data_IF_028551911869
#
_entry.id   IF_028551911869
#
_cell.length_a   1.000
_cell.length_b   1.000
_cell.length_c   1.000
_cell.angle_alpha   90.00
_cell.angle_beta   90.00
_cell.angle_gamma   90.00
#
_symmetry.space_group_name_H-M   'P 1'
#
loop_
_entity.id
_entity.type
_entity.pdbx_description
1 polymer ?
#
# COMPACT_ATOMS: atom_id res chain seq x y z
N UNK A 1 50.48 25.19 12.68
CA UNK A 1 49.54 24.24 13.35
C UNK A 1 48.23 23.94 12.73
N UNK A 2 47.93 22.27 12.87
CA UNK A 2 47.13 22.24 11.79
C UNK A 2 45.59 22.06 12.27
N UNK A 3 44.66 22.72 11.46
CA UNK A 3 43.53 22.82 12.37
C UNK A 3 42.61 21.55 12.71
N UNK A 4 41.97 21.98 13.55
CA UNK A 4 41.19 20.73 13.60
C UNK A 4 40.00 19.98 12.86
N UNK A 5 40.06 18.50 12.79
CA UNK A 5 38.98 18.12 12.31
C UNK A 5 37.53 18.07 12.66
N UNK A 6 36.50 18.51 11.88
CA UNK A 6 34.97 18.77 12.45
C UNK A 6 34.67 17.35 12.26
N UNK A 7 35.27 16.19 13.29
CA UNK A 7 34.48 14.95 13.70
C UNK A 7 34.19 15.07 15.13
N UNK A 8 32.52 15.50 15.35
CA UNK A 8 31.74 15.20 16.85
C UNK A 8 30.75 16.30 16.81
N UNK A 9 29.83 16.11 16.34
CA UNK A 9 28.84 16.36 17.00
C UNK A 9 26.91 16.93 16.13
N UNK A 10 26.72 15.63 16.21
CA UNK A 10 25.42 15.32 15.98
C UNK A 10 24.68 14.22 15.17
N UNK A 11 24.54 12.86 16.61
CA UNK A 11 23.88 12.11 16.07
C UNK A 11 22.17 12.54 17.05
N UNK A 12 21.84 13.22 16.18
CA UNK A 12 20.32 13.27 15.47
C UNK A 12 19.86 12.04 14.95
N UNK A 13 19.92 10.93 15.57
CA UNK A 13 19.07 9.30 15.49
C UNK A 13 18.15 9.74 14.10
N UNK A 14 18.87 9.89 13.03
CA UNK A 14 17.66 9.71 11.40
C UNK A 14 16.74 8.39 11.65
N UNK A 15 15.35 9.40 11.51
CA UNK A 15 14.30 8.22 11.29
C UNK A 15 14.48 7.46 10.12
N UNK A 16 14.31 5.90 10.17
CA UNK A 16 14.14 5.08 8.65
C UNK A 16 13.24 5.68 7.88
N UNK A 17 13.35 5.58 6.71
CA UNK A 17 11.58 5.44 6.02
C UNK A 17 10.82 4.95 6.58
N UNK A 18 11.10 3.49 7.11
CA UNK A 18 9.28 2.45 7.75
C UNK A 18 8.86 3.47 9.05
N UNK A 19 9.92 3.81 9.98
CA UNK A 19 9.44 4.45 11.33
C UNK A 19 8.77 5.74 10.88
N UNK A 20 9.19 6.55 9.80
CA UNK A 20 8.33 7.89 9.39
C UNK A 20 7.17 7.69 9.22
N UNK A 21 6.65 6.31 8.52
CA UNK A 21 5.18 6.35 7.90
C UNK A 21 4.15 5.82 9.06
N UNK A 22 4.89 4.70 10.60
CA UNK A 22 4.59 4.47 11.14
C UNK A 22 3.93 5.85 12.18
N UNK A 23 5.13 6.73 12.61
CA UNK A 23 4.67 7.62 13.18
C UNK A 23 4.05 8.90 12.62
N UNK A 24 4.12 8.67 11.32
CA UNK A 24 3.27 9.76 10.37
C UNK A 24 1.41 9.54 11.08
N UNK A 25 1.03 8.02 10.90
CA UNK A 25 -0.20 7.71 10.98
C UNK A 25 -0.73 7.36 11.77
N UNK A 26 0.43 6.81 13.26
CA UNK A 26 -0.43 6.55 14.52
C UNK A 26 0.28 7.64 15.54
N UNK A 27 -0.97 7.71 16.38
CA UNK A 27 -0.68 9.05 17.71
C UNK A 27 -0.10 7.74 18.58
N UNK A 28 0.73 8.78 19.07
CA UNK A 28 1.40 8.06 20.58
C UNK A 28 0.99 8.41 21.54
N UNK A 29 0.39 7.13 22.37
CA UNK A 29 -0.57 7.43 23.60
C UNK A 29 -0.07 7.56 24.91
N UNK A 30 0.12 8.34 25.90
CA UNK A 30 0.56 8.56 27.04
C UNK A 30 0.75 7.21 27.51
N UNK A 31 -0.58 6.62 28.15
CA UNK A 31 -0.51 5.33 28.81
C UNK A 31 -1.46 4.49 27.58
N UNK A 32 -1.02 2.96 28.17
CA UNK A 32 -1.50 1.76 27.51
C UNK A 32 -2.39 1.81 27.96
N UNK A 33 -3.96 1.25 27.19
CA UNK A 33 -4.63 0.73 27.52
C UNK A 33 -4.56 -0.81 28.29
N UNK A 34 -4.87 -1.20 29.43
CA UNK A 34 -4.31 -2.18 30.18
C UNK A 34 -5.17 -3.74 29.97
N UNK A 35 -6.05 -3.75 29.72
CA UNK A 35 -6.95 -4.67 29.25
C UNK A 35 -6.81 -4.90 28.00
N UNK A 36 -6.31 -4.41 26.79
CA UNK A 36 -6.34 -4.81 25.59
C UNK A 36 -5.31 -5.53 25.01
N UNK A 37 -5.52 -6.34 24.35
CA UNK A 37 -4.47 -6.90 23.33
C UNK A 37 -3.77 -7.07 22.34
N UNK A 38 -2.84 -6.28 22.30
CA UNK A 38 -2.30 -6.03 20.57
C UNK A 38 -2.19 -7.35 19.72
N UNK A 39 -3.14 -7.01 18.73
CA UNK A 39 -3.60 -8.54 17.81
C UNK A 39 -2.52 -8.92 17.13
N UNK A 40 -1.12 -7.84 17.02
CA UNK A 40 -0.23 -8.18 15.98
C UNK A 40 0.65 -9.27 16.45
N UNK A 41 0.73 -9.17 17.82
CA UNK A 41 2.00 -9.99 19.02
C UNK A 41 1.00 -11.17 19.84
N UNK A 42 0.08 -10.66 20.26
CA UNK A 42 -0.71 -11.29 21.22
C UNK A 42 -0.20 -10.76 22.35
N UNK A 43 0.50 -10.40 22.60
CA UNK A 43 0.62 -9.48 23.83
C UNK A 43 -0.19 -8.50 24.43
N UNK A 44 -0.39 -8.08 25.85
CA UNK A 44 -1.05 -7.29 26.31
C UNK A 44 -0.62 -5.84 26.25
N UNK A 45 -1.68 -4.90 25.51
CA UNK A 45 -0.90 -3.60 25.12
C UNK A 45 0.14 -2.54 26.12
N UNK A 46 -0.30 -2.83 27.71
CA UNK A 46 0.43 -2.63 29.13
C UNK A 46 1.87 -3.51 29.08
N UNK A 47 2.15 -4.53 28.23
CA UNK A 47 3.79 -5.71 28.34
C UNK A 47 4.05 -4.53 27.04
N UNK A 48 5.29 -5.15 27.15
CA UNK A 48 6.41 -5.05 26.16
C UNK A 48 6.35 -6.12 24.86
N UNK A 49 6.06 -4.68 23.70
CA UNK A 49 6.09 -5.78 22.49
C UNK A 49 6.76 -7.34 22.20
N UNK A 50 6.15 -8.07 21.61
CA UNK A 50 6.80 -9.30 21.66
C UNK A 50 7.72 -9.40 20.80
N UNK A 51 7.63 -7.94 19.40
CA UNK A 51 9.10 -8.29 18.02
C UNK A 51 9.84 -7.15 18.95
N UNK A 52 9.91 -6.96 20.51
CA UNK A 52 11.21 -6.14 21.17
C UNK A 52 12.65 -6.39 20.64
N UNK A 53 12.97 -7.49 20.27
CA UNK A 53 14.10 -8.15 20.27
C UNK A 53 14.61 -8.29 18.21
N UNK A 54 13.46 -8.13 17.86
CA UNK A 54 13.29 -8.92 16.39
C UNK A 54 13.47 -7.56 15.41
N UNK A 55 12.80 -6.08 15.93
CA UNK A 55 12.86 -4.87 15.42
C UNK A 55 14.18 -3.97 15.37
N UNK A 56 14.92 -3.68 14.73
CA UNK A 56 16.35 -2.67 14.64
C UNK A 56 15.18 -1.57 14.13
N UNK A 57 14.61 -0.37 15.34
CA UNK A 57 14.60 0.61 15.66
C UNK A 57 15.27 1.17 16.49
N UNK A 58 15.76 2.25 16.84
CA UNK A 58 16.93 3.01 17.95
C UNK A 58 16.19 3.95 18.30
N UNK A 59 14.56 4.13 17.84
CA UNK A 59 13.64 5.20 18.25
C UNK A 59 12.43 5.10 18.72
N UNK A 60 11.53 3.75 18.65
CA UNK A 60 10.87 3.51 19.16
C UNK A 60 11.32 2.27 20.46
N UNK A 61 10.55 2.88 21.60
CA UNK A 61 10.27 2.40 23.02
C UNK A 61 9.50 0.78 22.32
N UNK A 62 9.97 -0.47 23.29
CA UNK A 62 9.37 -1.73 23.38
C UNK A 62 8.08 -1.43 23.90
N UNK A 63 7.36 -0.79 24.64
CA UNK A 63 6.58 -0.34 25.66
C UNK A 63 5.53 0.45 25.05
N UNK A 64 6.15 1.15 24.02
CA UNK A 64 5.28 2.72 23.09
C UNK A 64 4.07 1.28 22.21
N UNK A 65 3.13 2.29 22.90
CA UNK A 65 1.29 1.92 22.37
C UNK A 65 1.20 3.14 21.00
N UNK A 66 0.74 3.05 20.22
CA UNK A 66 0.18 3.80 19.14
C UNK A 66 -1.16 3.29 18.68
N UNK A 67 -1.85 4.22 18.46
CA UNK A 67 -3.69 4.56 17.61
C UNK A 67 -3.54 5.35 16.29
N UNK A 68 -3.92 4.32 15.70
CA UNK A 68 -4.50 4.73 14.52
C UNK A 68 -5.86 6.00 14.43
N UNK A 69 -5.43 7.23 13.60
CA UNK A 69 -6.02 8.40 13.70
C UNK A 69 -7.50 8.32 13.48
N UNK A 70 -7.75 6.96 12.48
CA UNK A 70 -9.12 7.19 11.67
C UNK A 70 -10.04 6.23 12.27
N UNK A 71 -9.13 5.27 12.89
CA UNK A 71 -9.90 3.56 12.72
C UNK A 71 -10.15 3.68 14.17
N UNK A 72 -8.69 4.38 14.79
CA UNK A 72 -8.92 4.27 16.70
C UNK A 72 -8.46 2.89 17.14
N UNK A 73 -8.36 1.79 16.33
CA UNK A 73 -7.45 0.72 16.81
C UNK A 73 -5.57 1.18 17.19
N UNK A 74 -5.20 0.50 18.40
CA UNK A 74 -4.11 0.62 19.24
C UNK A 74 -3.55 -1.15 19.03
N UNK A 75 -1.72 -0.20 18.62
CA UNK A 75 -1.21 -1.35 18.63
C UNK A 75 0.25 -1.13 19.36
N UNK A 76 1.38 -1.78 19.86
CA UNK A 76 2.48 -1.70 19.53
C UNK A 76 2.93 -0.94 18.72
N UNK A 77 3.90 -0.16 18.94
CA UNK A 77 4.20 1.25 17.59
C UNK A 77 5.66 0.28 17.05
N UNK A 78 5.97 -0.63 17.73
CA UNK A 78 7.02 -1.73 17.47
C UNK A 78 6.30 -3.01 16.53
N UNK A 79 5.02 -3.32 16.89
CA UNK A 79 4.21 -4.68 15.82
C UNK A 79 4.21 -4.18 14.48
N UNK A 80 3.46 -2.88 15.01
CA UNK A 80 3.48 -2.11 13.04
C UNK A 80 4.25 -1.58 12.22
N UNK A 81 5.30 -1.15 12.71
CA UNK A 81 6.96 -1.26 12.29
C UNK A 81 7.37 -2.56 11.52
N UNK A 82 6.96 -3.63 12.73
CA UNK A 82 7.76 -5.14 12.08
C UNK A 82 6.69 -5.17 10.55
N UNK A 83 5.12 -5.22 11.16
CA UNK A 83 4.03 -5.46 9.92
C UNK A 83 4.48 -4.46 8.71
N UNK A 84 4.90 -3.37 8.92
CA UNK A 84 4.79 -2.25 7.52
C UNK A 84 6.37 -2.86 6.93
N UNK A 85 7.44 -3.20 7.33
CA UNK A 85 8.58 -3.45 6.91
C UNK A 85 9.07 -4.85 6.81
N UNK A 86 7.82 -5.90 7.10
CA UNK A 86 7.62 -7.19 6.46
C UNK A 86 6.73 -7.04 4.81
N UNK A 87 6.23 -5.48 4.60
CA UNK A 87 5.57 -5.49 3.59
C UNK A 87 6.09 -4.87 2.55
N UNK A 88 5.53 -4.44 1.54
CA UNK A 88 5.54 -3.51 0.22
C UNK A 88 6.54 -2.54 0.21
N UNK A 89 6.26 -1.84 1.63
CA UNK A 89 6.49 -0.30 2.00
C UNK A 89 6.66 0.95 0.80
N UNK A 90 5.01 0.95 0.79
CA UNK A 90 5.28 1.68 -0.54
C UNK A 90 4.26 2.72 0.44
N UNK A 91 4.46 3.06 1.38
CA UNK A 91 4.39 4.37 2.08
C UNK A 91 2.61 4.56 2.74
N UNK A 92 2.29 3.34 2.24
CA UNK A 92 0.45 2.78 2.73
C UNK A 92 0.51 2.07 4.24
N UNK A 93 -0.07 2.48 5.21
CA UNK A 93 0.05 0.98 5.89
C UNK A 93 -1.67 0.92 6.59
N UNK A 94 -1.75 0.09 6.66
CA UNK A 94 -3.45 -0.91 6.32
C UNK A 94 -3.48 -1.20 7.79
N UNK A 95 -5.00 -1.38 8.86
CA UNK A 95 -4.70 -1.73 9.81
C UNK A 95 -5.31 -2.72 9.53
N UNK A 96 -4.69 -3.92 10.97
CA UNK A 96 -4.62 -5.40 10.74
C UNK A 96 -6.19 -5.77 11.50
N UNK A 97 -6.48 -4.93 11.93
CA UNK A 97 -8.02 -5.12 12.47
C UNK A 97 -9.36 -4.66 11.75
N UNK A 98 -9.13 -3.52 11.10
CA UNK A 98 -10.96 -3.45 10.43
C UNK A 98 -9.76 -2.97 8.82
N UNK A 99 -9.06 -3.75 8.06
CA UNK A 99 -8.18 -3.20 7.01
C UNK A 99 -8.54 -2.05 6.63
N UNK A 100 -8.96 -0.44 6.90
CA UNK A 100 -8.97 0.75 6.77
C UNK A 100 -7.07 0.73 6.16
N UNK A 101 -7.06 1.71 4.93
CA UNK A 101 -5.93 1.90 4.60
C UNK A 101 -5.39 3.56 4.93
N UNK A 102 -4.36 3.89 5.26
CA UNK A 102 -3.87 4.72 5.70
C UNK A 102 -2.84 5.29 4.95
N UNK A 103 -3.16 6.39 3.85
CA UNK A 103 -2.31 6.49 2.54
C UNK A 103 -2.59 6.36 1.23
N UNK A 104 -1.62 6.07 0.15
CA UNK A 104 -2.07 5.53 -0.80
C UNK A 104 -1.34 4.20 -1.31
N UNK A 105 -2.31 3.02 -1.43
CA UNK A 105 -2.12 1.72 -1.44
C UNK A 105 -1.41 1.29 -3.15
N UNK A 106 -0.25 0.83 -2.77
CA UNK A 106 0.13 0.70 -4.23
C UNK A 106 0.74 -0.60 -4.25
N UNK A 107 0.37 -1.28 -5.31
CA UNK A 107 1.27 -2.52 -5.95
C UNK A 107 2.74 -3.04 -6.43
N UNK A 108 2.93 -4.23 -6.33
CA UNK A 108 4.87 -4.57 -6.98
C UNK A 108 4.22 -4.93 -8.17
N UNK A 109 3.23 -3.84 -9.29
CA UNK A 109 2.72 -4.49 -10.72
C UNK A 109 4.47 -4.34 -11.61
N UNK A 110 4.39 -5.21 -12.64
CA UNK A 110 5.76 -4.98 -13.41
C UNK A 110 4.92 -3.94 -14.21
N UNK A 111 6.30 -2.96 -15.16
CA UNK A 111 5.81 -2.53 -16.18
C UNK A 111 5.05 -3.19 -17.32
N UNK A 112 4.28 -2.19 -18.16
CA UNK A 112 3.24 -2.77 -19.01
C UNK A 112 2.60 -1.73 -19.99
N UNK A 113 1.67 -2.06 -20.34
CA UNK A 113 0.14 -1.77 -21.30
C UNK A 113 -1.37 -2.02 -20.63
N UNK A 114 -1.88 -1.23 -20.43
CA UNK A 114 -3.39 -1.75 -20.73
C UNK A 114 -4.13 -0.91 -21.80
N UNK A 115 -4.78 -1.13 -22.57
CA UNK A 115 -5.93 -0.90 -24.05
C UNK A 115 -7.08 -0.90 -23.46
N UNK A 116 -7.92 -0.04 -24.03
CA UNK A 116 -9.27 -0.50 -23.86
C UNK A 116 -9.98 -0.19 -25.05
N UNK A 117 -10.74 -0.84 -25.78
CA UNK A 117 -12.08 -0.60 -26.76
C UNK A 117 -13.13 -1.12 -26.36
N UNK A 118 -14.42 -0.59 -27.27
CA UNK A 118 -15.77 -0.86 -26.90
C UNK A 118 -16.28 -1.75 -28.27
N UNK A 119 -16.95 -1.97 -28.59
CA UNK A 119 -17.44 -3.34 -29.32
C UNK A 119 -19.00 -2.85 -29.42
N UNK A 120 -19.89 -3.13 -30.75
CA UNK A 120 -21.17 -3.50 -30.27
C UNK A 120 -21.75 -4.43 -30.01
N UNK A 121 -21.25 -5.94 -30.03
CA UNK A 121 -21.66 -6.92 -30.07
C UNK A 121 -21.66 -6.92 -28.29
N UNK A 122 -22.97 -7.55 -27.92
CA UNK A 122 -23.16 -7.96 -26.46
C UNK A 122 -22.37 -9.43 -26.02
N UNK A 123 -22.17 -9.32 -25.03
CA UNK A 123 -21.92 -10.77 -23.62
C UNK A 123 -23.23 -11.30 -23.43
N UNK A 124 -22.97 -12.74 -23.43
CA UNK A 124 -23.90 -13.68 -23.20
C UNK A 124 -24.03 -13.34 -21.78
N UNK A 125 -25.85 -13.57 -21.39
CA UNK A 125 -26.32 -12.70 -20.49
C UNK A 125 -26.30 -11.53 -20.44
N UNK A 126 -25.82 -10.16 -21.44
CA UNK A 126 -25.88 -9.10 -21.19
C UNK A 126 -26.94 -8.50 -22.65
N UNK A 127 -27.69 -8.91 -23.42
CA UNK A 127 -28.52 -8.70 -24.87
C UNK A 127 -28.36 -7.38 -25.15
N UNK A 128 -28.70 -6.18 -24.20
CA UNK A 128 -29.35 -5.03 -24.43
C UNK A 128 -27.88 -3.68 -23.99
N UNK A 129 -26.57 -4.26 -24.01
CA UNK A 129 -25.46 -3.36 -24.66
C UNK A 129 -24.20 -3.60 -24.92
N UNK A 130 -23.33 -3.28 -25.56
CA UNK A 130 -22.12 -3.81 -26.26
C UNK A 130 -20.96 -4.49 -25.60
N UNK A 131 -19.91 -4.49 -25.63
CA UNK A 131 -19.10 -4.91 -24.67
C UNK A 131 -17.79 -3.98 -24.64
N UNK A 132 -17.46 -3.86 -23.51
CA UNK A 132 -15.97 -3.25 -22.88
C UNK A 132 -14.86 -4.47 -23.31
N UNK A 133 -13.82 -4.09 -24.09
CA UNK A 133 -12.88 -5.25 -24.16
C UNK A 133 -11.64 -4.41 -23.16
N UNK A 134 -10.88 -4.95 -22.34
CA UNK A 134 -9.60 -4.70 -21.58
C UNK A 134 -8.54 -5.45 -22.60
N UNK A 135 -7.23 -5.19 -22.47
CA UNK A 135 -6.59 -5.59 -23.30
C UNK A 135 -4.84 -5.08 -22.36
N UNK A 136 -4.40 -6.24 -21.53
CA UNK A 136 -2.96 -6.28 -20.54
C UNK A 136 -2.04 -6.55 -21.16
N UNK A 137 -1.25 -6.10 -21.58
CA UNK A 137 -0.04 -6.23 -22.10
C UNK A 137 1.56 -6.18 -20.75
N UNK A 138 2.14 -7.44 -20.62
CA UNK A 138 3.24 -7.50 -19.79
C UNK A 138 4.29 -8.34 -20.55
N UNK A 139 5.33 -7.58 -20.18
CA UNK A 139 6.78 -8.97 -21.11
C UNK A 139 7.56 -8.79 -19.58
N UNK A 140 8.17 -9.61 -20.46
CA UNK A 140 9.16 -10.75 -19.09
C UNK A 140 10.08 -9.65 -18.93
N UNK A 141 10.80 -9.39 -18.15
CA UNK A 141 11.68 -7.97 -17.18
C UNK A 141 12.64 -8.62 -15.78
N UNK A 142 13.19 -7.79 -15.60
CA UNK A 142 13.95 -8.10 -14.38
C UNK A 142 13.64 -7.68 -13.17
N UNK A 143 13.72 -8.08 -11.98
CA UNK A 143 13.19 -7.98 -10.58
C UNK A 143 13.61 -6.13 -10.03
N UNK A 144 12.51 -5.64 -9.79
CA UNK A 144 13.38 -4.63 -9.07
C UNK A 144 13.23 -4.23 -7.57
N UNK A 145 13.50 -4.14 -6.41
CA UNK A 145 13.97 -3.67 -5.04
C UNK A 145 12.66 -4.17 -4.78
N UNK A 146 11.54 -3.96 -5.28
CA UNK A 146 9.98 -4.07 -4.62
C UNK A 146 9.74 -5.64 -5.00
N UNK A 147 10.26 -6.20 -5.48
CA UNK A 147 9.63 -7.68 -5.80
C UNK A 147 10.54 -8.79 -4.94
N UNK A 148 9.90 -9.83 -4.76
CA UNK A 148 10.66 -10.37 -3.91
C UNK A 148 12.24 -11.43 -4.03
N UNK A 149 12.66 -10.98 -5.43
CA UNK A 149 14.36 -11.57 -5.70
C UNK A 149 14.63 -10.64 -6.81
N UNK A 150 14.93 -9.39 -6.23
CA UNK A 150 15.72 -8.34 -6.93
C UNK A 150 17.02 -8.81 -7.69
N UNK A 151 16.57 -8.25 -8.87
CA UNK A 151 17.66 -8.22 -9.91
C UNK A 151 17.53 -9.80 -10.96
N UNK A 152 16.72 -10.46 -10.59
CA UNK A 152 16.38 -11.83 -11.31
C UNK A 152 15.24 -11.44 -12.15
N UNK A 153 15.70 -12.29 -13.36
CA UNK A 153 14.30 -12.11 -14.42
C UNK A 153 13.10 -13.03 -13.56
N UNK A 154 11.85 -12.24 -14.12
CA UNK A 154 10.77 -13.03 -13.88
C UNK A 154 10.18 -13.06 -15.75
N UNK A 155 9.34 -14.32 -15.38
CA UNK A 155 8.57 -14.00 -17.04
C UNK A 155 6.84 -14.13 -16.96
N UNK A 156 6.60 -13.72 -18.01
CA UNK A 156 5.35 -13.27 -18.45
C UNK A 156 4.65 -14.28 -19.14
N UNK A 157 3.45 -15.18 -18.70
CA UNK A 157 3.10 -15.96 -19.73
C UNK A 157 1.54 -15.51 -20.05
N UNK A 158 0.94 -15.93 -21.44
CA UNK A 158 -0.33 -15.76 -21.63
C UNK A 158 -0.22 -14.23 -22.11
N UNK A 159 0.04 -13.54 -22.38
CA UNK A 159 0.01 -11.90 -22.40
C UNK A 159 -0.22 -12.30 -23.81
N UNK A 160 -0.60 -10.61 -24.52
CA UNK A 160 -1.89 -10.18 -23.77
C UNK A 160 -2.90 -11.22 -23.60
N UNK A 161 -3.80 -10.45 -21.93
CA UNK A 161 -4.56 -10.99 -21.65
C UNK A 161 -6.31 -9.86 -21.98
N UNK A 162 -6.81 -10.88 -22.00
CA UNK A 162 -8.26 -10.16 -22.87
C UNK A 162 -9.27 -10.36 -21.68
N UNK A 163 -9.56 -9.13 -21.50
CA UNK A 163 -10.63 -9.76 -20.45
C UNK A 163 -12.16 -8.64 -21.37
N UNK A 164 -13.01 -8.65 -20.81
CA UNK A 164 -14.49 -8.36 -21.60
C UNK A 164 -15.79 -7.96 -20.10
N UNK A 165 -16.33 -6.96 -20.37
CA UNK A 165 -17.02 -6.54 -19.45
C UNK A 165 -18.19 -6.48 -20.17
N UNK A 166 -19.50 -5.92 -19.73
CA UNK A 166 -20.81 -5.29 -20.57
C UNK A 166 -20.56 -3.91 -20.62
N UNK A 167 -20.63 -3.27 -21.81
CA UNK A 167 -20.98 -2.04 -22.13
C UNK A 167 -22.09 -1.07 -21.43
N UNK A 168 -22.71 -1.63 -20.27
CA UNK A 168 -23.69 -1.12 -19.19
C UNK A 168 -23.24 0.01 -18.20
N UNK A 169 -24.12 0.61 -17.67
CA UNK A 169 -23.49 1.31 -15.96
C UNK A 169 -22.63 0.33 -15.12
N UNK A 170 -23.11 -0.45 -14.77
CA UNK A 170 -22.48 -1.05 -13.93
C UNK A 170 -20.86 -1.72 -14.62
N UNK A 171 -20.35 -2.10 -15.67
CA UNK A 171 -19.62 -2.81 -16.46
C UNK A 171 -18.40 -1.44 -16.45
N UNK A 172 -19.09 -0.07 -16.76
CA UNK A 172 -18.39 1.12 -16.97
C UNK A 172 -18.13 1.37 -15.46
N UNK A 173 -18.49 1.21 -14.23
CA UNK A 173 -17.92 1.71 -13.12
C UNK A 173 -16.84 0.47 -13.00
N UNK A 174 -17.00 -0.53 -13.26
CA UNK A 174 -16.16 -1.23 -13.16
C UNK A 174 -14.82 -1.18 -13.67
N UNK A 175 -14.78 -0.76 -15.04
CA UNK A 175 -13.61 -0.23 -16.07
C UNK A 175 -12.93 1.04 -15.35
N UNK A 176 -13.83 1.94 -14.70
CA UNK A 176 -13.09 3.16 -14.40
C UNK A 176 -12.92 2.77 -12.98
N UNK A 177 -13.19 1.74 -12.10
CA UNK A 177 -12.48 1.05 -10.98
C UNK A 177 -11.06 0.83 -11.32
N UNK A 178 -10.87 0.04 -12.74
CA UNK A 178 -10.41 -1.12 -13.46
C UNK A 178 -9.63 -0.07 -13.43
N UNK A 179 -9.62 1.16 -14.24
CA UNK A 179 -8.47 2.42 -14.76
C UNK A 179 -7.85 2.87 -13.23
N UNK A 180 -8.72 3.02 -12.23
CA UNK A 180 -7.84 3.67 -11.25
C UNK A 180 -7.21 3.02 -10.08
N UNK A 181 -7.72 1.76 -10.25
CA UNK A 181 -6.91 0.40 -9.27
C UNK A 181 -6.24 -0.55 -10.34
N UNK A 182 -5.99 -0.21 -11.58
CA UNK A 182 -5.65 -0.75 -12.41
C UNK A 182 -3.39 -0.38 -11.92
N UNK A 183 -2.70 -1.34 -11.57
CA UNK A 183 -1.24 -0.84 -11.52
C UNK A 183 -0.72 -0.10 -12.54
N UNK A 184 -1.42 0.33 -13.61
CA UNK A 184 -0.45 0.80 -14.96
C UNK A 184 -0.58 2.47 -15.04
N UNK A 185 -1.29 2.74 -14.37
CA UNK A 185 -1.08 4.46 -14.01
C UNK A 185 -0.43 5.04 -13.30
N UNK A 186 0.95 4.42 -13.37
CA UNK A 186 1.79 4.99 -12.82
C UNK A 186 1.91 7.00 -13.68
N UNK A 187 1.20 7.58 -12.89
CA UNK A 187 1.42 9.59 -12.97
C UNK A 187 1.26 9.56 -14.86
N UNK A 188 0.04 10.32 -14.98
CA UNK A 188 -0.12 11.35 -15.62
C UNK A 188 -1.38 11.90 -15.33
N UNK A 189 -1.37 12.52 -14.20
CA UNK A 189 -2.92 13.18 -13.78
C UNK A 189 -2.41 14.28 -12.72
N UNK A 190 -1.86 15.66 -12.68
CA UNK A 190 -2.04 16.49 -11.94
C UNK A 190 -3.32 17.09 -10.96
N UNK A 191 -3.25 16.41 -9.77
CA UNK A 191 -4.57 16.84 -8.85
C UNK A 191 -6.04 16.44 -9.21
N UNK A 192 -6.22 14.96 -8.19
CA UNK A 192 -6.98 14.60 -7.11
C UNK A 192 -7.13 13.27 -6.81
N UNK A 193 -7.08 13.12 -5.47
CA UNK A 193 -7.59 11.99 -4.91
C UNK A 193 -7.90 10.86 -5.08
N UNK A 194 -7.12 9.93 -4.93
CA UNK A 194 -6.72 8.10 -4.81
C UNK A 194 -7.73 7.96 -3.18
N UNK A 195 -9.37 8.33 -2.88
CA UNK A 195 -9.69 7.53 -2.14
C UNK A 195 -10.97 6.86 -2.54
N UNK A 196 -10.50 5.62 -2.47
CA UNK A 196 -11.64 4.42 -2.20
C UNK A 196 -12.97 5.34 -1.53
N UNK A 197 -14.00 6.09 -2.15
CA UNK A 197 -15.56 6.05 -1.87
C UNK A 197 -15.33 7.12 -2.78
N UNK A 198 -16.65 6.73 -3.43
CA UNK A 198 -17.98 6.85 -4.65
C UNK A 198 -17.47 8.07 -5.40
N UNK A 199 -16.87 8.50 -6.54
CA UNK A 199 -16.68 10.06 -7.12
C UNK A 199 -17.09 9.63 -8.68
N UNK A 200 -18.44 10.38 -9.02
CA UNK A 200 -19.11 10.48 -10.35
C UNK A 200 -18.36 10.70 -11.40
N UNK A 201 -17.45 11.90 -11.14
CA UNK A 201 -16.98 12.63 -11.89
C UNK A 201 -15.83 12.33 -13.65
N UNK A 202 -15.41 10.95 -13.46
CA UNK A 202 -15.10 10.02 -14.71
C UNK A 202 -16.07 9.69 -15.25
N UNK A 203 -17.03 9.54 -15.05
CA UNK A 203 -18.25 9.23 -16.92
C UNK A 203 -18.48 10.94 -17.26
N UNK A 204 -18.22 11.04 -18.04
CA UNK A 204 -18.83 12.32 -19.38
C UNK A 204 -18.19 11.49 -20.64
#
# INVERSE_FOLDING_TARGET
>A
MPKPSRLNQALAATLTEPESVVKKYLEELKSAPADEDCMICMEKLSSPSGYSDSCQSSTIRPEAVGRLRNCQHSFHMLCMLAMYSNGNKDGSLQCPSCKTIYGEKTGTQPKGKMEISTFPQSLPGHKDCGTIRIVYHISRGIQGPEHPNPGMPYTARGFPRYCYLPDNEKGRKVRCHTLITSPFLSCQAPGKLCLCHESPSCCS
#
